data_IF_378388652971
#
_entry.id   IF_378388652971
#
_cell.length_a   1.000
_cell.length_b   1.000
_cell.length_c   1.000
_cell.angle_alpha   90.00
_cell.angle_beta   90.00
_cell.angle_gamma   90.00
#
_symmetry.space_group_name_H-M   'P 1'
#
loop_
_entity.id
_entity.type
_entity.pdbx_description
1 polymer ?
#
# COMPACT_ATOMS: atom_id res chain seq x y z
N UNK A 1 12.84 1.27 -16.10
CA UNK A 1 13.45 2.10 -15.12
C UNK A 1 12.80 3.28 -14.84
N UNK A 2 12.82 3.59 -16.48
CA UNK A 2 12.66 5.16 -16.73
C UNK A 2 11.28 5.48 -16.44
N UNK A 3 9.82 4.40 -16.42
CA UNK A 3 8.95 4.58 -16.22
C UNK A 3 8.09 5.62 -14.80
N UNK A 4 9.11 5.28 -13.66
CA UNK A 4 9.35 5.99 -12.69
C UNK A 4 10.39 7.20 -12.53
N UNK A 5 11.42 7.24 -13.75
CA UNK A 5 12.07 8.47 -13.17
C UNK A 5 11.43 10.28 -12.92
N UNK A 6 11.70 10.72 -11.80
CA UNK A 6 11.47 12.24 -11.52
C UNK A 6 11.38 12.88 -12.64
N UNK A 7 12.67 11.98 -14.08
CA UNK A 7 12.81 13.94 -14.96
C UNK A 7 11.36 12.93 -15.94
N UNK A 8 10.38 12.07 -16.01
CA UNK A 8 9.38 11.70 -16.46
C UNK A 8 7.96 12.37 -16.36
N UNK A 9 7.19 13.04 -17.18
CA UNK A 9 6.15 14.02 -17.47
C UNK A 9 4.98 13.49 -16.20
N UNK A 10 5.03 13.86 -15.16
CA UNK A 10 4.10 13.64 -13.69
C UNK A 10 2.93 13.19 -14.29
N UNK A 11 2.25 13.16 -15.58
CA UNK A 11 1.13 12.68 -15.48
C UNK A 11 0.91 11.48 -15.99
N UNK A 12 1.94 10.22 -16.48
CA UNK A 12 2.20 9.09 -16.84
C UNK A 12 2.95 8.03 -15.84
N UNK A 13 3.37 8.63 -14.51
CA UNK A 13 3.85 8.07 -13.76
C UNK A 13 2.78 8.09 -12.35
N UNK A 14 2.57 6.32 -12.54
CA UNK A 14 1.73 5.15 -11.78
C UNK A 14 2.06 5.29 -9.82
N UNK A 15 3.44 5.60 -10.14
CA UNK A 15 3.79 5.56 -8.63
C UNK A 15 3.42 6.85 -8.08
N UNK A 16 4.02 8.38 -8.57
CA UNK A 16 3.26 9.53 -8.37
C UNK A 16 1.96 9.72 -8.26
N UNK A 17 1.06 9.17 -8.86
CA UNK A 17 -0.58 8.74 -8.69
C UNK A 17 -0.83 8.73 -7.78
N UNK A 18 -0.38 7.07 -7.26
CA UNK A 18 -0.29 6.04 -6.01
C UNK A 18 -0.03 7.36 -4.62
N UNK A 19 1.34 7.94 -4.62
CA UNK A 19 1.14 9.24 -3.39
C UNK A 19 0.48 9.85 -3.65
N UNK A 20 0.41 10.49 -4.91
CA UNK A 20 -0.75 11.58 -4.64
C UNK A 20 -2.45 10.95 -3.83
N UNK A 21 -2.58 9.81 -4.46
CA UNK A 21 -3.88 9.59 -4.15
C UNK A 21 -4.05 9.23 -2.66
N UNK A 22 -2.72 8.89 -1.82
CA UNK A 22 -2.58 8.76 -0.23
C UNK A 22 -2.11 10.11 0.05
N UNK A 23 -1.74 10.96 -0.25
CA UNK A 23 -1.55 12.14 -0.08
C UNK A 23 -2.62 12.54 1.43
N UNK A 24 -2.32 12.61 2.44
CA UNK A 24 -3.51 13.16 3.70
C UNK A 24 -4.20 12.15 3.88
N UNK A 25 -3.74 10.89 3.79
CA UNK A 25 -4.63 9.93 3.55
C UNK A 25 -3.92 8.42 4.58
N UNK A 26 -4.38 7.80 5.04
CA UNK A 26 -3.98 5.96 5.49
C UNK A 26 -4.32 4.97 4.71
N UNK A 27 -2.86 4.78 4.21
CA UNK A 27 -3.41 3.59 3.13
C UNK A 27 -3.50 2.29 3.76
N UNK A 28 -4.52 1.49 3.31
CA UNK A 28 -4.30 -0.40 3.38
C UNK A 28 -4.35 -0.42 2.24
N UNK A 29 -3.63 -1.38 2.14
CA UNK A 29 -2.89 -2.19 1.34
C UNK A 29 -3.45 -3.67 1.10
N UNK A 30 -4.14 -4.21 0.02
CA UNK A 30 -4.89 -5.29 -0.05
C UNK A 30 -4.42 -6.19 -1.32
N UNK A 31 -4.38 -7.60 -1.00
CA UNK A 31 -4.13 -8.87 -2.30
C UNK A 31 -5.24 -9.73 -2.15
N UNK A 32 -5.47 -9.80 -3.48
CA UNK A 32 -5.89 -11.26 -3.90
C UNK A 32 -5.17 -12.34 -3.97
N UNK A 33 -4.17 -12.08 -4.00
CA UNK A 33 -3.31 -13.22 -5.08
C UNK A 33 -2.20 -13.71 -3.75
N UNK A 34 -1.96 -15.09 -2.94
CA UNK A 34 -1.39 -15.61 -2.03
C UNK A 34 0.34 -15.39 -2.01
N UNK A 35 0.84 -15.40 -3.21
CA UNK A 35 1.78 -15.21 -3.96
C UNK A 35 2.26 -13.67 -3.63
N UNK A 36 1.71 -12.69 -3.99
CA UNK A 36 1.71 -11.35 -3.58
C UNK A 36 2.22 -10.47 -2.34
N UNK A 37 1.12 -11.65 -1.40
CA UNK A 37 1.29 -11.55 0.13
C UNK A 37 2.49 -10.35 0.85
N UNK A 38 4.33 -11.27 0.64
CA UNK A 38 5.27 -10.15 0.89
C UNK A 38 4.80 -9.18 -0.10
N UNK A 39 4.79 -8.60 -0.98
CA UNK A 39 4.77 -7.39 -1.71
C UNK A 39 3.69 -6.28 -0.57
N UNK A 40 2.45 -7.26 -0.79
CA UNK A 40 1.76 -6.46 0.51
C UNK A 40 2.15 -5.80 1.31
N UNK A 41 2.90 -6.77 2.17
CA UNK A 41 4.05 -6.45 3.44
C UNK A 41 4.90 -4.97 3.28
N UNK A 42 5.38 -5.61 2.35
CA UNK A 42 6.45 -4.90 1.42
C UNK A 42 6.02 -3.39 1.13
N UNK A 43 5.07 -3.11 0.75
CA UNK A 43 4.59 -1.39 0.67
C UNK A 43 4.10 -1.12 1.53
N UNK A 44 3.53 -1.53 2.59
CA UNK A 44 3.44 -1.55 3.96
C UNK A 44 4.14 -1.01 4.82
N UNK A 45 5.41 -1.91 4.86
CA UNK A 45 6.74 -1.09 5.42
C UNK A 45 7.34 -0.03 4.67
N UNK A 46 7.53 0.08 3.36
CA UNK A 46 8.19 1.20 2.73
C UNK A 46 7.42 2.60 3.03
N UNK A 47 6.09 2.34 2.77
CA UNK A 47 4.91 3.72 3.29
C UNK A 47 5.38 4.43 4.68
N UNK A 48 5.29 3.30 5.72
CA UNK A 48 6.01 3.54 7.30
C UNK A 48 7.46 4.37 7.40
N UNK A 49 8.66 3.62 6.49
CA UNK A 49 9.12 3.96 6.64
C UNK A 49 10.20 5.42 5.38
N UNK A 50 9.63 5.30 4.44
CA UNK A 50 9.94 6.47 3.77
C UNK A 50 9.16 7.44 4.09
N UNK A 51 7.98 7.23 3.97
CA UNK A 51 6.98 8.57 3.80
C UNK A 51 6.63 9.31 5.64
N UNK A 52 7.59 8.35 6.57
CA UNK A 52 7.11 8.55 7.70
C UNK A 52 5.65 8.59 8.37
N UNK A 53 4.57 8.21 7.78
CA UNK A 53 3.42 7.78 7.70
C UNK A 53 2.76 6.28 8.61
N UNK A 54 2.08 5.93 8.86
CA UNK A 54 1.39 4.75 9.30
C UNK A 54 0.58 4.58 7.97
N UNK A 55 0.67 2.81 7.54
CA UNK A 55 -0.28 2.15 6.18
C UNK A 55 -0.05 1.23 7.35
N UNK A 56 -1.28 0.17 6.41
CA UNK A 56 -2.02 -1.22 7.02
C UNK A 56 -1.82 -2.11 6.06
N UNK A 57 -1.69 -2.92 5.66
CA UNK A 57 -1.81 -4.26 5.05
C UNK A 57 -2.39 -5.29 5.40
N UNK A 58 -3.21 -6.17 4.66
CA UNK A 58 -4.54 -7.34 4.98
C UNK A 58 -4.29 -8.04 3.58
N UNK A 59 -5.12 -9.19 3.81
CA UNK A 59 -4.98 -10.16 2.26
C UNK A 59 -6.59 -10.71 2.28
N UNK A 60 -7.11 -11.48 1.08
CA UNK A 60 -8.18 -11.78 0.64
C UNK A 60 -7.46 -13.66 1.29
N UNK A 61 -8.59 -14.04 1.70
CA UNK A 61 -10.01 -14.13 2.54
C UNK A 61 -10.14 -13.41 3.79
N UNK A 62 -8.52 -13.43 4.37
CA UNK A 62 -8.84 -13.09 5.85
C UNK A 62 -9.05 -11.91 6.39
N UNK A 63 -9.25 -10.47 5.07
CA UNK A 63 -9.35 -9.51 5.40
C UNK A 63 -11.27 -9.37 5.55
N UNK A 64 -11.87 -9.95 4.49
CA UNK A 64 -13.44 -10.27 4.44
C UNK A 64 -13.54 -10.55 6.23
N UNK A 65 -12.60 -11.63 6.55
CA UNK A 65 -13.60 -12.02 8.49
C UNK A 65 -13.02 -11.08 9.04
N UNK A 66 -12.65 -10.04 8.89
CA UNK A 66 -11.57 -8.78 10.10
C UNK A 66 -11.86 -8.01 9.95
N UNK A 67 -11.99 -7.25 8.75
CA UNK A 67 -11.92 -5.96 8.67
C UNK A 67 -13.09 -5.41 7.91
N UNK A 68 -14.03 -6.47 7.05
CA UNK A 68 -15.11 -5.75 6.16
C UNK A 68 -15.86 -4.87 7.42
N UNK A 69 -16.16 -5.28 8.92
CA UNK A 69 -17.24 -4.46 9.62
C UNK A 69 -16.52 -3.40 9.95
N UNK A 70 -15.47 -3.27 10.05
CA UNK A 70 -14.17 -1.70 9.93
C UNK A 70 -14.79 -0.75 9.20
N UNK A 71 -15.07 -1.43 7.94
CA UNK A 71 -16.23 -0.29 6.99
C UNK A 71 -17.30 0.19 7.18
N UNK A 72 -17.93 -0.71 8.56
CA UNK A 72 -19.55 -0.11 8.78
C UNK A 72 -19.05 1.05 9.61
N UNK A 73 -18.10 1.23 10.52
CA UNK A 73 -17.69 1.68 11.07
C UNK A 73 -18.03 3.56 11.10
N UNK A 74 -17.19 4.40 11.97
CA UNK A 74 -17.66 5.68 12.15
C UNK A 74 -17.22 6.37 10.54
N UNK A 75 -17.88 6.73 9.94
CA UNK A 75 -17.67 7.92 8.96
C UNK A 75 -16.62 8.44 8.82
N UNK A 76 -16.66 9.63 9.95
CA UNK A 76 -15.70 10.37 9.95
C UNK A 76 -14.13 10.02 10.19
N UNK A 77 -13.98 8.97 10.65
CA UNK A 77 -12.75 8.04 10.91
C UNK A 77 -12.29 7.50 9.42
N UNK A 78 -13.38 6.76 8.66
CA UNK A 78 -13.41 5.98 8.00
C UNK A 78 -12.83 6.57 6.57
N UNK A 79 -13.36 7.86 6.70
CA UNK A 79 -13.17 8.74 5.52
C UNK A 79 -11.20 9.53 5.39
N UNK A 80 -10.36 8.71 6.73
CA UNK A 80 -9.41 9.31 6.23
C UNK A 80 -8.47 8.06 6.02
N UNK A 81 -9.10 7.07 5.77
CA UNK A 81 -8.51 5.63 4.70
C UNK A 81 -8.78 5.85 3.41
N UNK A 82 -7.75 5.22 2.84
CA UNK A 82 -7.41 4.67 0.91
C UNK A 82 -7.17 3.59 1.03
N UNK A 83 -8.04 3.01 0.25
CA UNK A 83 -7.57 1.64 -0.22
C UNK A 83 -7.11 1.23 -1.22
N UNK A 84 -5.66 0.07 -1.42
CA UNK A 84 -5.14 -0.09 -2.59
C UNK A 84 -4.79 -1.51 -2.77
N UNK A 85 -5.59 -1.79 -3.78
CA UNK A 85 -6.38 -3.00 -4.59
C UNK A 85 -5.18 -3.53 -5.07
N UNK A 86 -3.72 -4.30 -4.67
CA UNK A 86 -3.07 -4.95 -5.45
C UNK A 86 -3.38 -6.46 -6.24
N UNK A 87 -3.37 -5.80 -7.69
CA UNK A 87 -4.35 -7.17 -8.81
C UNK A 87 -3.55 -7.95 -9.32
N UNK A 88 -3.71 -9.32 -9.43
CA UNK A 88 -3.34 -10.33 -10.23
C UNK A 88 -3.83 -11.47 -11.13
N UNK A 89 -3.59 -11.59 -12.56
CA UNK A 89 -3.93 -12.18 -13.22
C UNK A 89 -4.65 -13.81 -12.37
N UNK A 90 -4.04 -14.39 -11.52
CA UNK A 90 -3.97 -15.71 -11.05
C UNK A 90 -4.90 -15.76 -9.29
N UNK A 91 -5.56 -14.79 -9.82
CA UNK A 91 -6.30 -14.63 -8.78
C UNK A 91 -7.37 -16.18 -8.55
N UNK A 92 -7.91 -16.76 -7.85
CA UNK A 92 -8.99 -17.78 -8.76
C UNK A 92 -10.26 -16.39 -8.93
N UNK A 93 -11.76 -17.49 -9.08
CA UNK A 93 -12.69 -16.63 -9.45
C UNK A 93 -13.41 -16.26 -8.18
N UNK A 94 -13.39 -17.18 -7.09
CA UNK A 94 -14.07 -16.57 -5.88
C UNK A 94 -13.30 -15.55 -5.07
N UNK A 95 -11.82 -15.11 -5.28
CA UNK A 95 -11.09 -14.35 -4.54
C UNK A 95 -11.56 -13.07 -5.76
N UNK A 96 -11.48 -13.02 -6.87
CA UNK A 96 -11.91 -12.30 -7.72
C UNK A 96 -13.48 -11.47 -7.60
N UNK A 97 -14.35 -12.52 -7.27
CA UNK A 97 -15.84 -12.18 -6.77
C UNK A 97 -15.71 -11.27 -5.17
N UNK A 98 -15.01 -12.01 -4.07
CA UNK A 98 -15.01 -11.24 -2.86
C UNK A 98 -14.36 -9.61 -3.20
N UNK A 99 -13.49 -9.48 -3.72
CA UNK A 99 -12.52 -8.01 -3.81
C UNK A 99 -13.72 -7.55 -4.61
N UNK A 100 -14.57 -7.79 -5.67
CA UNK A 100 -15.78 -6.71 -6.39
C UNK A 100 -17.00 -6.64 -5.35
N UNK A 101 -17.12 -7.41 -4.37
CA UNK A 101 -17.90 -6.84 -3.55
C UNK A 101 -17.66 -6.47 -2.53
N UNK A 102 -16.39 -6.12 -1.99
CA UNK A 102 -15.75 -5.53 -1.39
C UNK A 102 -15.58 -3.93 -1.75
N UNK A 103 -15.33 -4.02 -3.21
CA UNK A 103 -15.64 -2.65 -3.84
C UNK A 103 -16.49 -2.06 -3.65
N UNK A 104 -17.83 -2.76 -3.79
CA UNK A 104 -19.14 -2.25 -3.92
C UNK A 104 -19.35 -1.83 -2.34
N UNK A 105 -18.85 -2.68 -1.28
CA UNK A 105 -19.18 -1.69 0.14
C UNK A 105 -18.19 -0.92 0.26
N UNK A 106 -16.85 -0.89 0.30
CA UNK A 106 -16.60 0.11 0.08
C UNK A 106 -16.68 1.57 -0.59
N UNK A 107 -17.75 1.14 -2.22
CA UNK A 107 -18.15 2.22 -2.54
C UNK A 107 -19.68 3.28 -2.15
N UNK A 108 -20.38 2.42 -1.41
CA UNK A 108 -21.32 2.51 -1.02
C UNK A 108 -21.16 3.15 0.48
N UNK A 109 -19.96 3.00 1.08
CA UNK A 109 -19.41 3.86 2.05
C UNK A 109 -18.68 4.91 2.14
N UNK A 110 -18.97 5.37 0.71
CA UNK A 110 -17.87 6.57 0.08
C UNK A 110 -16.45 6.16 0.64
N UNK A 111 -15.74 5.17 0.79
CA UNK A 111 -14.37 5.01 1.06
C UNK A 111 -13.83 4.93 -0.59
N UNK A 112 -12.84 5.79 -0.40
CA UNK A 112 -12.04 5.64 -1.68
C UNK A 112 -10.66 4.64 -2.17
N UNK A 113 -11.01 4.13 -3.25
CA UNK A 113 -10.00 3.02 -3.66
C UNK A 113 -9.53 3.25 -4.61
N UNK A 114 -8.58 2.71 -4.97
CA UNK A 114 -7.52 2.14 -5.96
C UNK A 114 -7.28 1.05 -6.18
N UNK A 115 -7.15 0.81 -7.70
CA UNK A 115 -6.44 -0.80 -7.80
C UNK A 115 -4.68 -0.58 -8.74
N UNK A 116 -4.34 -1.60 -8.57
CA UNK A 116 -2.79 -1.30 -8.89
C UNK A 116 -2.84 -3.21 -9.16
N UNK A 117 -2.40 -3.25 -11.20
CA UNK A 117 -2.33 -4.18 -11.40
C UNK A 117 -0.81 -4.68 -11.72
N UNK A 118 -0.31 -6.23 -11.42
CA UNK A 118 0.20 -6.57 -11.79
C UNK A 118 1.12 -6.83 -12.81
N UNK A 119 2.26 -6.41 -13.45
CA UNK A 119 2.30 -6.43 -15.27
C UNK A 119 3.70 -7.14 -15.19
N UNK A 120 3.88 -8.41 -16.14
CA UNK A 120 4.92 -9.07 -16.48
C UNK A 120 4.15 -10.50 -16.86
N UNK A 121 5.19 -11.47 -17.44
CA UNK A 121 4.57 -12.74 -18.15
C UNK A 121 4.90 -13.86 -16.51
N UNK A 122 6.23 -13.48 -15.93
CA UNK A 122 5.92 -14.36 -14.75
C UNK A 122 5.92 -14.08 -13.43
N UNK A 123 5.44 -15.14 -12.21
CA UNK A 123 5.45 -14.45 -11.27
C UNK A 123 6.54 -13.45 -10.85
N UNK A 124 7.23 -13.96 -10.86
CA UNK A 124 8.64 -12.93 -10.51
C UNK A 124 8.58 -11.86 -11.37
N UNK A 125 8.19 -11.42 -12.74
CA UNK A 125 8.21 -10.05 -13.20
C UNK A 125 6.81 -9.29 -12.66
N UNK A 126 6.00 -10.17 -12.17
CA UNK A 126 4.77 -9.30 -11.65
C UNK A 126 4.95 -9.19 -10.02
N UNK A 127 5.47 -9.54 -9.34
CA UNK A 127 6.31 -9.05 -7.92
C UNK A 127 6.94 -8.04 -8.10
N UNK A 128 8.00 -8.05 -9.17
CA UNK A 128 9.05 -6.72 -9.25
C UNK A 128 8.14 -5.65 -9.88
N UNK A 129 6.91 -5.66 -10.71
CA UNK A 129 6.78 -4.85 -10.91
C UNK A 129 5.85 -3.60 -9.98
N UNK A 130 4.93 -4.61 -9.38
CA UNK A 130 4.38 -4.19 -7.86
C UNK A 130 5.91 -3.59 -7.19
N UNK A 131 6.45 -4.57 -6.60
CA UNK A 131 7.63 -3.44 -5.70
C UNK A 131 8.29 -2.72 -6.03
N UNK A 132 8.44 -1.84 -7.05
CA UNK A 132 9.30 -1.16 -8.27
C UNK A 132 8.25 0.31 -8.21
N UNK A 133 6.61 -0.29 -7.97
CA UNK A 133 5.72 0.58 -7.75
C UNK A 133 5.19 1.22 -6.38
N UNK A 134 5.54 0.65 -5.75
CA UNK A 134 5.05 0.72 -4.39
C UNK A 134 6.58 1.84 -3.72
N UNK A 135 8.02 0.70 -3.51
CA UNK A 135 9.42 1.56 -3.47
C UNK A 135 9.03 3.01 -4.25
N UNK A 136 8.83 3.41 -5.00
CA UNK A 136 8.52 4.55 -5.89
C UNK A 136 7.82 5.58 -5.13
N UNK A 137 6.25 4.95 -4.88
CA UNK A 137 5.62 5.76 -4.29
C UNK A 137 5.51 6.02 -3.11
N UNK A 138 6.52 5.03 -2.13
CA UNK A 138 7.02 5.71 -0.84
C UNK A 138 7.49 6.48 -0.72
N UNK A 139 8.89 6.85 -1.92
CA UNK A 139 9.60 7.82 -1.97
C UNK A 139 8.83 9.58 -2.42
N UNK A 140 8.25 9.12 -3.75
CA UNK A 140 7.39 10.26 -3.71
C UNK A 140 6.52 10.87 -2.59
N UNK A 141 5.60 9.93 -1.72
CA UNK A 141 5.07 10.78 -1.27
C UNK A 141 5.70 10.73 0.26
N UNK A 142 6.95 10.68 0.53
CA UNK A 142 7.96 11.08 1.43
C UNK A 142 8.14 12.51 0.62
N UNK A 143 8.83 12.67 -0.48
CA UNK A 143 8.70 13.95 -0.59
C UNK A 143 7.06 15.22 -0.48
N UNK A 144 6.05 14.39 -1.12
CA UNK A 144 5.09 15.45 -0.40
C UNK A 144 5.01 15.77 0.72
N UNK A 145 4.63 15.03 1.56
CA UNK A 145 5.64 15.02 3.15
C UNK A 145 6.64 15.73 3.83
N UNK A 146 7.33 16.67 2.71
CA UNK A 146 8.41 17.01 3.06
C UNK A 146 9.01 16.10 4.47
N UNK A 147 9.20 14.65 3.96
CA UNK A 147 9.85 14.14 5.13
C UNK A 147 11.50 13.68 3.89
N UNK A 148 12.01 13.30 4.98
CA UNK A 148 13.74 12.71 4.38
C UNK A 148 13.29 11.08 3.93
N UNK A 149 13.42 10.39 3.22
CA UNK A 149 12.73 8.79 3.15
C UNK A 149 14.17 8.34 3.71
N UNK A 150 15.48 8.16 4.20
CA UNK A 150 16.84 8.05 4.30
C UNK A 150 16.63 7.84 5.94
N UNK A 151 16.27 8.92 6.27
CA UNK A 151 16.82 9.20 7.75
C UNK A 151 15.87 8.12 8.60
N UNK A 152 16.47 7.06 9.61
CA UNK A 152 15.52 6.38 10.54
C UNK A 152 15.55 6.76 12.34
N UNK A 153 15.69 7.92 12.68
CA UNK A 153 15.92 8.37 14.08
C UNK A 153 15.30 7.43 15.12
N UNK A 154 13.95 7.00 15.24
CA UNK A 154 13.50 6.26 15.78
C UNK A 154 13.51 4.87 16.57
N UNK A 155 14.07 4.45 15.14
CA UNK A 155 14.70 3.02 15.07
C UNK A 155 16.12 3.02 15.53
N UNK A 156 17.08 4.05 15.32
CA UNK A 156 18.43 4.57 16.02
C UNK A 156 18.52 4.83 17.31
N UNK A 157 17.38 5.03 17.67
CA UNK A 157 16.84 5.61 19.19
C UNK A 157 16.68 4.31 19.97
N UNK A 158 15.80 3.67 19.62
CA UNK A 158 15.36 2.33 19.96
C UNK A 158 16.31 1.25 19.95
N UNK A 159 17.31 0.82 19.00
CA UNK A 159 18.23 0.09 19.35
C UNK A 159 19.43 0.49 20.22
N UNK A 160 19.36 2.01 20.27
CA UNK A 160 20.41 2.67 21.47
C UNK A 160 19.79 2.17 22.55
N UNK A 161 18.47 2.42 23.04
CA UNK A 161 18.06 2.12 24.18
C UNK A 161 18.14 0.53 24.63
N UNK A 162 17.81 -0.45 23.60
CA UNK A 162 17.72 -1.49 24.14
C UNK A 162 19.48 -2.33 24.28
N UNK A 163 20.27 -1.21 23.67
CA UNK A 163 21.42 -2.03 24.08
C UNK A 163 22.43 -1.76 24.94
N UNK A 164 21.64 -0.38 25.77
CA UNK A 164 21.73 -0.36 27.29
C UNK A 164 20.84 -1.41 28.03
N UNK A 165 19.98 -1.97 28.07
CA UNK A 165 19.13 -2.59 28.88
C UNK A 165 19.26 -3.91 29.05
N UNK A 166 19.91 -4.55 27.70
CA UNK A 166 20.33 -5.70 27.94
C UNK A 166 22.37 -6.12 29.05
N UNK A 167 22.19 -5.00 29.99
CA UNK A 167 22.99 -5.07 31.07
C UNK A 167 22.91 -5.57 32.26
#
# INVERSE_FOLDING_TARGET
IDRYSPVTSYGNNLAHHIAQSVYHAIPVVYTGAPFLQPVTVRWRNQFNENSKSMAFSNVFPELNHNEIMGWEGLKEVNKHFRVILLRDPEESPRVKQRINITKEILKNRQILFGEVFAEGQSRLARLFSLISAGDWASYYWAMLNEKDPITIDSIDLLKDRLSKADV
#
